data_IF_026238151171
#
_entry.id   IF_026238151171
#
_cell.length_a   1.000
_cell.length_b   1.000
_cell.length_c   1.000
_cell.angle_alpha   90.00
_cell.angle_beta   90.00
_cell.angle_gamma   90.00
#
_symmetry.space_group_name_H-M   'P 1'
#
loop_
_entity.id
_entity.type
_entity.pdbx_description
1 polymer ?
#
# COMPACT_ATOMS: atom_id res chain seq x y z
N UNK A 1 -0.36 -31.15 4.09
CA UNK A 1 0.51 -29.62 4.73
C UNK A 1 0.33 -28.50 4.22
N UNK A 2 -0.62 -27.23 3.64
CA UNK A 2 -0.73 -26.08 2.68
C UNK A 2 -0.48 -25.25 3.55
N UNK A 3 0.59 -25.33 4.62
CA UNK A 3 1.32 -24.30 5.12
C UNK A 3 2.03 -22.82 4.71
N UNK A 4 2.43 -22.97 3.52
CA UNK A 4 3.69 -22.01 2.73
C UNK A 4 2.89 -20.89 1.77
N UNK A 5 1.52 -21.53 1.14
CA UNK A 5 1.20 -20.26 -0.35
C UNK A 5 0.57 -19.08 0.63
N UNK A 6 1.10 -18.16 0.63
CA UNK A 6 0.64 -17.01 0.52
C UNK A 6 0.17 -16.41 -0.07
N UNK A 7 0.29 -16.60 -1.98
CA UNK A 7 -0.81 -16.02 -3.27
C UNK A 7 -0.68 -17.19 -3.76
N UNK A 8 -1.82 -18.01 -4.33
CA UNK A 8 -2.07 -18.96 -5.35
C UNK A 8 -2.89 -18.29 -6.09
N UNK A 9 -3.18 -18.47 -7.57
CA UNK A 9 -3.70 -18.07 -8.91
C UNK A 9 -4.14 -19.50 -9.71
N UNK A 10 -5.31 -19.95 -9.90
CA UNK A 10 -5.55 -20.87 -10.56
C UNK A 10 -5.88 -19.95 -11.91
N UNK A 11 -5.31 -20.97 -13.19
CA UNK A 11 -6.36 -20.37 -14.48
C UNK A 11 -7.71 -20.75 -14.61
N UNK A 12 -8.47 -19.97 -15.38
CA UNK A 12 -9.47 -19.70 -15.91
C UNK A 12 -9.32 -20.58 -17.06
N UNK A 13 -11.05 -21.27 -17.58
CA UNK A 13 -10.74 -21.66 -18.79
C UNK A 13 -10.33 -20.62 -20.11
N UNK A 14 -11.22 -19.53 -20.49
CA UNK A 14 -10.69 -18.91 -21.37
C UNK A 14 -9.39 -17.44 -21.17
N UNK A 15 -8.53 -17.80 -20.07
CA UNK A 15 -7.58 -17.00 -19.56
C UNK A 15 -6.60 -16.84 -20.52
N UNK A 16 -6.14 -16.16 -21.14
CA UNK A 16 -5.01 -15.82 -21.29
C UNK A 16 -3.67 -15.83 -20.77
N UNK A 17 -2.33 -15.93 -20.92
CA UNK A 17 -0.97 -16.46 -19.90
C UNK A 17 -0.55 -14.66 -19.12
N UNK A 18 -0.98 -13.67 -20.03
CA UNK A 18 -1.03 -12.24 -19.17
C UNK A 18 -1.72 -12.05 -18.64
N UNK A 19 -2.87 -12.16 -18.52
CA UNK A 19 -4.34 -11.95 -17.63
C UNK A 19 -4.00 -12.78 -16.60
N UNK A 20 -3.83 -13.71 -16.47
CA UNK A 20 -2.79 -14.76 -15.43
C UNK A 20 -2.05 -14.02 -14.26
N UNK A 21 -0.74 -14.12 -15.35
CA UNK A 21 0.46 -13.12 -14.39
C UNK A 21 -0.29 -11.83 -13.45
N UNK A 22 -0.80 -10.55 -14.52
CA UNK A 22 -1.45 -9.64 -14.44
C UNK A 22 -2.11 -9.91 -13.14
N UNK A 23 -2.96 -10.71 -12.47
CA UNK A 23 -3.83 -11.37 -11.83
C UNK A 23 -3.31 -11.57 -10.32
N UNK A 24 -2.02 -12.51 -10.54
CA UNK A 24 -1.09 -13.01 -9.70
C UNK A 24 -0.23 -11.81 -9.16
N UNK A 25 0.11 -11.02 -9.98
CA UNK A 25 0.76 -9.20 -9.53
C UNK A 25 -0.08 -8.87 -8.76
N UNK A 26 -1.40 -8.60 -9.24
CA UNK A 26 -2.34 -7.63 -8.30
C UNK A 26 -2.23 -8.31 -6.93
N UNK A 27 -2.99 -9.50 -6.80
CA UNK A 27 -2.57 -10.15 -5.52
C UNK A 27 -1.58 -10.52 -4.66
N UNK A 28 -0.64 -10.57 -5.34
CA UNK A 28 0.74 -10.28 -4.34
C UNK A 28 0.79 -8.84 -4.09
N UNK A 29 1.00 -7.65 -4.95
CA UNK A 29 1.06 -5.93 -4.23
C UNK A 29 -0.47 -6.13 -3.37
N UNK A 30 -1.83 -6.46 -3.30
CA UNK A 30 -2.81 -6.43 -2.59
C UNK A 30 -2.39 -7.19 -1.20
N UNK A 31 -1.50 -8.19 -1.27
CA UNK A 31 -1.10 -8.82 -0.11
C UNK A 31 0.65 -8.14 0.79
N UNK A 32 1.02 -7.13 -0.28
CA UNK A 32 1.61 -6.28 0.16
C UNK A 32 3.47 -6.98 0.59
N UNK A 33 3.12 -8.46 -0.10
CA UNK A 33 3.96 -9.27 0.49
C UNK A 33 5.69 -8.47 0.11
N UNK A 34 6.02 -8.18 -1.26
CA UNK A 34 6.74 -7.25 -1.51
C UNK A 34 7.88 -6.40 -0.21
N UNK A 35 6.77 -5.55 0.41
CA UNK A 35 6.27 -4.66 1.34
C UNK A 35 6.95 -5.56 2.62
N UNK A 36 6.32 -6.36 2.85
CA UNK A 36 6.55 -7.20 4.27
C UNK A 36 8.16 -7.89 3.95
N UNK A 37 8.40 -8.29 2.97
CA UNK A 37 9.83 -9.37 2.93
C UNK A 37 10.98 -7.96 3.28
N UNK A 38 10.54 -6.74 2.27
CA UNK A 38 11.81 -5.43 2.60
C UNK A 38 11.65 -5.12 3.69
N UNK A 39 10.32 -4.79 4.76
CA UNK A 39 10.54 -4.44 6.18
C UNK A 39 11.43 -5.53 6.86
N UNK A 40 11.31 -6.48 6.63
CA UNK A 40 11.84 -7.80 7.36
C UNK A 40 13.38 -8.20 7.31
N UNK A 41 14.19 -7.84 6.29
CA UNK A 41 15.60 -7.92 5.50
C UNK A 41 16.52 -7.90 6.33
N UNK A 42 16.17 -6.59 7.43
CA UNK A 42 17.03 -6.30 8.04
C UNK A 42 16.52 -6.26 9.71
N UNK A 43 17.36 -6.21 10.26
CA UNK A 43 17.14 -5.81 11.96
C UNK A 43 16.70 -4.44 12.37
N UNK A 44 15.75 -4.04 12.95
CA UNK A 44 15.23 -2.72 13.21
C UNK A 44 14.95 -2.57 14.59
N UNK A 45 15.36 -1.42 15.44
CA UNK A 45 15.17 -1.62 17.06
C UNK A 45 13.89 -0.97 16.97
N UNK A 46 13.14 -1.80 18.05
CA UNK A 46 12.06 -1.60 18.61
C UNK A 46 11.65 0.18 19.20
N UNK A 47 10.97 0.75 18.21
CA UNK A 47 10.80 2.11 19.27
C UNK A 47 10.42 2.57 20.36
N UNK A 48 10.54 3.09 20.98
CA UNK A 48 9.66 3.85 21.97
C UNK A 48 8.48 4.64 21.76
N UNK A 49 7.80 4.01 23.11
CA UNK A 49 6.56 4.67 23.02
C UNK A 49 6.20 6.05 22.62
N UNK A 50 7.13 6.62 23.34
CA UNK A 50 7.35 8.38 22.84
C UNK A 50 7.38 8.97 21.34
N UNK A 51 8.33 7.89 20.76
CA UNK A 51 8.68 7.95 19.71
C UNK A 51 7.10 7.74 18.53
N UNK A 52 6.67 6.34 19.13
CA UNK A 52 5.69 5.98 18.21
C UNK A 52 4.59 7.25 18.44
N UNK A 53 4.07 7.89 19.77
CA UNK A 53 2.92 8.96 19.72
C UNK A 53 3.75 9.88 18.81
N UNK A 54 5.05 10.32 18.90
CA UNK A 54 5.22 11.65 17.83
C UNK A 54 4.91 11.17 16.75
N UNK A 55 5.12 10.22 16.39
CA UNK A 55 4.91 9.91 14.62
C UNK A 55 3.26 10.19 14.65
N UNK A 56 2.60 9.40 15.28
CA UNK A 56 1.37 9.37 15.40
C UNK A 56 0.78 10.78 15.54
N UNK A 57 1.07 11.61 16.30
CA UNK A 57 0.50 13.59 15.96
C UNK A 57 1.12 14.13 14.79
N UNK A 58 2.32 13.91 14.56
CA UNK A 58 2.52 14.58 13.02
C UNK A 58 1.59 13.50 11.58
N UNK A 59 1.11 12.32 11.81
CA UNK A 59 0.41 11.77 10.58
C UNK A 59 -1.29 12.74 11.09
N UNK A 60 -1.41 13.09 12.41
CA UNK A 60 -2.61 13.54 12.69
C UNK A 60 -2.66 14.98 12.49
N UNK A 61 -2.01 16.23 12.12
CA UNK A 61 -2.13 17.09 12.18
C UNK A 61 -1.88 17.22 10.31
N UNK A 62 -1.20 16.57 9.70
CA UNK A 62 -1.10 16.16 8.15
C UNK A 62 -2.29 15.75 7.81
N UNK A 63 -2.96 14.94 8.44
CA UNK A 63 -4.78 14.95 7.87
C UNK A 63 -5.61 16.01 8.66
N UNK A 64 -5.22 16.60 9.17
CA UNK A 64 -6.17 18.15 9.66
C UNK A 64 -6.12 19.25 8.14
N UNK A 65 -4.35 19.41 8.24
CA UNK A 65 -4.30 19.82 7.06
C UNK A 65 -4.66 19.85 5.96
N UNK A 66 -5.27 18.45 5.54
CA UNK A 66 -4.95 18.07 4.16
C UNK A 66 -6.84 18.20 4.27
N UNK A 67 -7.48 18.33 5.01
CA UNK A 67 -8.67 17.95 5.11
C UNK A 67 -9.06 19.68 4.90
N UNK A 68 -8.72 20.73 6.16
CA UNK A 68 -8.71 22.23 5.72
C UNK A 68 -8.26 22.59 4.38
N UNK A 69 -7.53 22.35 3.60
CA UNK A 69 -7.15 22.67 2.38
C UNK A 69 -7.96 21.78 1.18
N UNK A 70 -8.68 21.11 1.27
CA UNK A 70 -10.08 20.53 0.88
C UNK A 70 -11.19 21.33 1.18
N UNK A 71 -11.42 21.56 2.55
CA UNK A 71 -12.50 22.93 2.76
C UNK A 71 -12.48 24.48 2.13
N UNK A 72 -11.08 25.05 1.92
CA UNK A 72 -10.78 26.04 1.70
C UNK A 72 -10.88 25.93 -0.12
N UNK A 73 -11.22 24.30 -0.54
CA UNK A 73 -11.15 24.35 -2.50
C UNK A 73 -9.96 24.07 -3.23
N UNK A 74 -8.76 24.08 -2.04
CA UNK A 74 -7.25 24.21 -3.03
C UNK A 74 -6.83 22.88 -3.68
N UNK A 75 -7.54 22.07 -2.63
CA UNK A 75 -7.05 20.80 -2.82
C UNK A 75 -8.94 19.93 -3.38
N UNK A 76 -9.28 19.45 -5.04
CA UNK A 76 -10.21 19.13 -5.21
C UNK A 76 -10.25 17.11 -5.06
N UNK A 77 -10.69 16.75 -4.16
CA UNK A 77 -10.93 14.97 -3.34
C UNK A 77 -11.09 14.25 -5.36
N UNK A 78 -11.74 14.84 -6.05
CA UNK A 78 -12.13 14.29 -7.21
C UNK A 78 -11.20 14.80 -8.14
N UNK A 79 -9.95 14.89 -8.37
CA UNK A 79 -9.61 15.60 -9.49
C UNK A 79 -8.89 14.38 -9.79
N UNK A 80 -8.65 13.82 -11.55
CA UNK A 80 -7.90 12.70 -11.89
C UNK A 80 -6.45 13.02 -11.07
N UNK A 81 -5.73 12.25 -10.70
CA UNK A 81 -4.65 12.32 -10.55
C UNK A 81 -3.76 11.84 -11.76
N UNK A 82 -3.19 13.03 -12.79
CA UNK A 82 -2.70 12.35 -13.93
C UNK A 82 -1.30 11.84 -12.86
N UNK A 83 -1.54 10.58 -13.49
CA UNK A 83 -0.35 9.89 -13.12
C UNK A 83 1.20 10.75 -14.23
N UNK A 84 1.88 11.83 -14.17
CA UNK A 84 2.69 12.35 -14.91
C UNK A 84 3.62 11.27 -15.18
N UNK A 85 3.44 10.70 -16.25
CA UNK A 85 4.41 9.88 -17.12
C UNK A 85 5.51 10.87 -17.16
N UNK A 86 6.53 10.54 -16.23
CA UNK A 86 7.83 10.66 -16.22
C UNK A 86 8.44 9.56 -17.43
#
# INVERSE_FOLDING_TARGET
MTGAIRVEVRRSKNESSIALIRRFSRRAKDASLVQHMRRRRYYTRLKSKNVERRHALVSLSRRQHYHELVKLGKIDPNARKERRRR
#
